data_IF_859290700930
#
_entry.id   IF_859290700930
#
_cell.length_a   1.000
_cell.length_b   1.000
_cell.length_c   1.000
_cell.angle_alpha   90.00
_cell.angle_beta   90.00
_cell.angle_gamma   90.00
#
_symmetry.space_group_name_H-M   'P 1'
#
loop_
_entity.id
_entity.type
_entity.pdbx_description
1 polymer ?
#
# COMPACT_ATOMS: atom_id res chain seq x y z
N UNK A 1 8.85 -14.74 -34.05
CA UNK A 1 7.93 -14.05 -33.70
C UNK A 1 8.29 -13.50 -32.41
N UNK A 2 7.93 -11.88 -32.74
CA UNK A 2 8.15 -11.26 -31.17
C UNK A 2 6.85 -11.46 -30.56
N UNK A 3 7.06 -11.91 -29.73
CA UNK A 3 5.75 -12.10 -27.93
C UNK A 3 6.75 -10.75 -27.33
N UNK A 4 5.95 -9.57 -27.94
CA UNK A 4 5.80 -8.72 -26.95
C UNK A 4 5.24 -8.90 -25.50
N UNK A 5 6.06 -9.36 -24.62
CA UNK A 5 5.33 -9.76 -23.23
C UNK A 5 5.38 -8.04 -22.43
N UNK A 6 3.77 -7.66 -22.72
CA UNK A 6 3.33 -6.29 -21.99
C UNK A 6 3.75 -7.00 -20.47
N UNK A 7 5.02 -6.66 -19.91
CA UNK A 7 5.09 -6.54 -18.57
C UNK A 7 4.46 -4.95 -18.01
N UNK A 8 3.49 -5.34 -16.73
CA UNK A 8 3.25 -4.02 -15.97
C UNK A 8 4.46 -3.73 -15.38
N UNK A 9 4.94 -2.48 -15.34
CA UNK A 9 5.87 -2.03 -14.41
C UNK A 9 5.28 -0.75 -14.02
N UNK A 10 6.12 -0.47 -12.93
CA UNK A 10 5.58 0.76 -12.09
C UNK A 10 7.05 0.79 -11.85
N UNK A 11 7.68 1.67 -11.53
CA UNK A 11 8.87 2.33 -11.12
C UNK A 11 9.55 3.48 -10.56
N UNK A 12 9.96 3.91 -9.52
CA UNK A 12 10.19 5.48 -9.31
C UNK A 12 9.34 6.16 -9.21
N UNK A 13 8.49 6.15 -8.57
CA UNK A 13 7.45 6.85 -8.34
C UNK A 13 7.23 7.75 -7.10
N UNK A 14 7.87 8.71 -6.83
CA UNK A 14 7.78 9.94 -5.79
C UNK A 14 6.45 10.45 -5.65
N UNK A 15 5.65 10.31 -4.41
CA UNK A 15 4.93 11.11 -3.82
C UNK A 15 5.13 11.77 -2.50
N UNK A 16 5.07 13.05 -2.45
CA UNK A 16 5.62 14.34 -2.00
C UNK A 16 5.24 14.91 -1.22
N UNK A 17 4.99 15.30 0.01
CA UNK A 17 4.77 16.84 0.54
C UNK A 17 3.09 16.92 0.23
N UNK A 18 2.53 16.10 0.82
CA UNK A 18 0.82 15.89 -0.11
C UNK A 18 -0.03 15.71 1.00
N UNK A 19 -1.00 16.51 0.80
CA UNK A 19 -2.73 16.16 2.07
C UNK A 19 -3.61 15.24 1.58
N UNK A 20 -3.73 14.20 1.91
CA UNK A 20 -5.22 13.57 2.16
C UNK A 20 -6.52 13.34 2.55
N UNK A 21 -7.72 14.28 2.16
CA UNK A 21 -8.34 14.73 3.23
C UNK A 21 -9.79 14.12 2.99
N UNK A 22 -10.81 13.88 3.61
CA UNK A 22 -11.83 13.15 3.52
C UNK A 22 -12.73 12.30 2.34
N UNK A 23 -11.46 11.36 1.82
CA UNK A 23 -11.49 10.65 1.08
C UNK A 23 -11.47 8.62 1.53
N UNK A 24 -11.64 7.78 0.82
CA UNK A 24 -11.51 6.36 1.37
C UNK A 24 -10.47 5.80 1.97
N UNK A 25 -9.39 6.04 1.03
CA UNK A 25 -7.76 5.85 1.51
C UNK A 25 -6.96 7.01 1.52
N UNK A 26 -6.21 6.77 2.44
CA UNK A 26 -4.71 8.03 2.27
C UNK A 26 -3.28 6.92 1.36
N UNK A 27 -2.77 6.34 1.86
CA UNK A 27 -1.68 6.19 0.95
C UNK A 27 -1.98 4.81 0.39
N UNK A 28 -2.26 3.93 -0.20
CA UNK A 28 -2.33 3.09 -1.36
C UNK A 28 -1.80 2.74 -2.49
N UNK A 29 -1.37 0.92 -2.30
CA UNK A 29 -0.38 0.28 -3.31
C UNK A 29 -1.59 -0.97 -3.62
N UNK A 30 -1.60 -1.50 -4.94
CA UNK A 30 -2.72 -2.78 -5.01
C UNK A 30 -2.12 -2.84 -6.23
N UNK A 31 -2.30 -4.62 -6.57
CA UNK A 31 -1.72 -5.55 -8.26
C UNK A 31 -2.62 -6.03 -7.91
N UNK A 32 -3.30 -6.67 -9.21
CA UNK A 32 -4.08 -7.61 -9.43
C UNK A 32 -3.85 -9.03 -9.37
N UNK A 33 -4.57 -9.75 -8.45
CA UNK A 33 -4.91 -11.05 -8.39
C UNK A 33 -4.37 -11.71 -9.41
N UNK A 34 -3.93 -13.00 -9.36
CA UNK A 34 -2.79 -13.62 -10.54
C UNK A 34 -2.35 -13.21 -11.81
N UNK A 35 -2.10 -11.58 -11.83
CA UNK A 35 -1.33 -11.10 -12.38
C UNK A 35 0.29 -11.18 -12.64
N UNK A 36 0.43 -10.66 -13.45
CA UNK A 36 2.42 -10.57 -13.69
C UNK A 36 2.32 -8.76 -13.61
N UNK A 37 3.73 -8.68 -13.21
CA UNK A 37 4.65 -7.00 -13.33
C UNK A 37 5.29 -6.74 -12.12
N UNK A 38 5.71 -5.80 -12.24
CA UNK A 38 6.46 -5.28 -10.94
C UNK A 38 6.24 -3.70 -10.61
N UNK A 39 6.07 -3.68 -8.94
CA UNK A 39 6.52 -2.69 -8.33
C UNK A 39 7.03 -2.00 -7.55
N UNK A 40 8.48 -1.39 -8.30
CA UNK A 40 9.55 -0.92 -7.46
C UNK A 40 9.95 0.44 -7.34
N UNK A 41 10.80 0.91 -6.20
CA UNK A 41 11.33 2.63 -6.21
C UNK A 41 10.01 3.26 -6.02
N UNK A 42 9.20 3.14 -4.73
CA UNK A 42 7.94 4.19 -5.31
C UNK A 42 8.25 4.84 -3.54
N UNK A 43 8.23 5.74 -3.35
CA UNK A 43 8.03 6.86 -2.04
C UNK A 43 6.99 7.37 -2.07
N UNK A 44 6.46 7.38 -0.85
CA UNK A 44 5.65 8.29 -0.15
C UNK A 44 6.37 9.60 1.02
N UNK A 45 6.18 10.74 1.65
CA UNK A 45 6.89 11.18 2.18
C UNK A 45 6.58 12.36 2.37
N UNK A 46 6.40 12.58 3.98
CA UNK A 46 5.43 13.86 4.21
C UNK A 46 4.27 13.67 3.38
N UNK A 47 3.26 12.45 4.03
CA UNK A 47 1.88 12.74 3.39
C UNK A 47 0.74 13.20 4.38
N UNK A 48 0.28 13.75 4.81
CA UNK A 48 -0.64 14.23 6.06
C UNK A 48 -2.31 13.91 5.63
N UNK A 49 -3.01 13.08 6.54
CA UNK A 49 -4.08 12.21 6.31
C UNK A 49 -4.91 12.76 7.18
N UNK A 50 -6.48 12.92 6.37
CA UNK A 50 -7.39 13.94 7.46
C UNK A 50 -8.48 13.06 7.46
N UNK A 51 -9.65 12.42 8.17
CA UNK A 51 -11.04 11.92 8.13
C UNK A 51 -10.75 10.41 6.91
N UNK A 52 -9.67 9.89 7.23
CA UNK A 52 -9.41 9.07 5.72
C UNK A 52 -11.20 7.93 6.28
N UNK A 53 -11.84 7.49 5.45
CA UNK A 53 -12.54 6.74 5.33
C UNK A 53 -12.50 5.26 6.10
N UNK A 54 -11.87 4.74 5.21
CA UNK A 54 -11.14 2.96 5.04
C UNK A 54 -10.19 2.91 5.42
N UNK A 55 -8.90 3.18 4.86
CA UNK A 55 -7.79 2.89 5.01
C UNK A 55 -6.45 4.06 5.03
N UNK A 56 -6.06 4.00 6.22
CA UNK A 56 -5.03 5.44 6.67
C UNK A 56 -3.88 4.99 5.48
N UNK A 57 -3.17 3.68 5.91
CA UNK A 57 -2.24 3.16 4.89
C UNK A 57 -3.20 1.92 4.34
N UNK A 58 -2.72 1.74 2.83
CA UNK A 58 -3.09 0.60 2.65
C UNK A 58 -2.34 -0.63 1.31
N UNK A 59 -1.78 -1.64 1.52
CA UNK A 59 -0.99 -1.93 0.02
C UNK A 59 -1.11 -3.20 0.49
N UNK A 60 -1.76 -3.98 -0.99
CA UNK A 60 -2.26 -5.27 -0.85
C UNK A 60 -2.54 -5.77 -2.39
N UNK A 61 -2.05 -7.15 -2.47
CA UNK A 61 -1.96 -8.05 -3.94
C UNK A 61 -2.97 -8.82 -4.40
N UNK A 62 -4.14 -8.28 -3.69
CA UNK A 62 -5.24 -9.28 -3.59
C UNK A 62 -6.46 -8.61 -4.84
N UNK A 63 -6.32 -8.09 -5.52
CA UNK A 63 -7.50 -6.80 -6.51
C UNK A 63 -7.38 -7.39 -7.34
N UNK A 64 -9.22 -8.05 -7.43
CA UNK A 64 -9.82 -9.08 -8.94
C UNK A 64 -11.38 -7.94 -9.45
N UNK A 65 -11.31 -7.95 -10.23
CA UNK A 65 -12.77 -6.77 -10.74
C UNK A 65 -13.26 -6.20 -9.92
N UNK A 66 -12.04 -5.17 -9.34
CA UNK A 66 -12.76 -3.70 -8.72
C UNK A 66 -12.63 -4.15 -7.56
N UNK A 67 -12.85 -5.06 -6.86
CA UNK A 67 -12.36 -5.28 -5.21
C UNK A 67 -11.75 -5.94 -4.56
N UNK A 68 -11.28 -6.36 -3.77
CA UNK A 68 -10.32 -7.16 -2.70
C UNK A 68 -10.66 -8.84 -2.00
N UNK A 69 -9.79 -9.66 -2.86
CA UNK A 69 -10.15 -10.71 -2.93
C UNK A 69 -10.04 -11.41 -1.24
N UNK A 70 -9.13 -10.84 -0.52
CA UNK A 70 -8.63 -11.41 0.80
C UNK A 70 -7.19 -12.26 0.78
N UNK A 71 -6.70 -13.03 -0.58
CA UNK A 71 -6.14 -13.84 -0.85
C UNK A 71 -5.40 -13.09 -2.07
N UNK A 72 -3.98 -12.40 -1.25
CA UNK A 72 -2.67 -12.28 -2.18
C UNK A 72 -1.77 -12.97 -3.06
N UNK A 73 -1.35 -12.57 -4.18
CA UNK A 73 -0.74 -13.16 -4.75
C UNK A 73 0.15 -12.98 -5.51
N UNK A 74 1.52 -13.43 -5.70
CA UNK A 74 2.86 -13.20 -5.65
C UNK A 74 3.60 -12.81 -7.27
N UNK A 75 2.49 -12.77 -8.37
CA UNK A 75 3.28 -12.57 -9.57
C UNK A 75 3.96 -11.17 -9.96
N UNK A 76 3.11 -10.11 -8.63
CA UNK A 76 3.30 -8.65 -8.99
C UNK A 76 4.43 -8.36 -7.86
N UNK A 77 5.52 -8.53 -7.60
CA UNK A 77 6.33 -8.29 -6.46
C UNK A 77 6.64 -6.91 -5.93
N UNK A 78 6.41 -6.35 -4.96
CA UNK A 78 6.47 -4.85 -4.62
C UNK A 78 7.29 -4.38 -3.52
N UNK A 79 8.98 -3.87 -4.04
CA UNK A 79 10.17 -3.74 -3.49
C UNK A 79 10.44 -2.46 -3.38
N UNK A 80 11.34 -2.76 -2.44
CA UNK A 80 11.63 -0.90 -2.27
C UNK A 80 10.98 0.09 -2.20
N UNK A 81 9.88 -0.21 -1.49
CA UNK A 81 8.68 0.83 -1.11
C UNK A 81 9.49 1.56 0.07
N UNK A 82 9.32 3.18 0.06
CA UNK A 82 9.59 3.85 0.96
C UNK A 82 8.33 4.42 1.99
N UNK A 83 8.04 4.02 2.61
CA UNK A 83 6.77 5.04 3.64
C UNK A 83 7.56 5.92 4.71
N UNK A 84 7.28 7.43 4.33
CA UNK A 84 8.05 7.96 5.50
C UNK A 84 7.01 9.07 6.10
N UNK A 85 7.16 9.51 7.08
CA UNK A 85 6.25 10.38 7.80
C UNK A 85 4.46 11.07 7.03
N UNK A 86 4.26 9.50 7.13
CA UNK A 86 2.61 9.62 6.91
C UNK A 86 1.85 9.64 7.96
N UNK A 87 1.34 10.69 8.57
CA UNK A 87 1.10 11.21 9.50
C UNK A 87 -0.75 11.28 9.62
N UNK A 88 -1.56 10.90 10.41
CA UNK A 88 -2.95 11.60 10.50
C UNK A 88 -4.06 10.75 10.82
N UNK A 89 -5.00 11.03 10.16
CA UNK A 89 -6.41 10.23 11.07
C UNK A 89 -7.49 9.59 9.86
N UNK A 90 -7.65 8.50 10.49
CA UNK A 90 -8.56 7.83 9.84
C UNK A 90 -9.79 8.09 10.46
N UNK A 91 -10.71 7.53 9.90
CA UNK A 91 -12.04 7.64 10.94
C UNK A 91 -12.02 6.27 11.81
N UNK A 92 -12.74 6.63 12.89
CA UNK A 92 -13.10 5.12 14.14
C UNK A 92 -13.41 4.19 13.03
N UNK A 93 -14.06 4.28 12.07
CA UNK A 93 -14.96 3.11 11.76
C UNK A 93 -13.83 2.12 10.71
N UNK A 94 -13.16 3.23 10.11
CA UNK A 94 -11.94 2.70 9.09
C UNK A 94 -10.80 2.07 10.33
N UNK A 95 -9.46 1.66 9.41
CA UNK A 95 -8.16 1.08 9.85
C UNK A 95 -6.76 2.25 9.52
N UNK A 96 -6.07 1.79 10.56
CA UNK A 96 -4.97 2.91 10.35
C UNK A 96 -4.05 2.39 9.44
N UNK A 97 -3.62 1.43 9.28
CA UNK A 97 -2.97 0.65 8.23
C UNK A 97 -3.42 -0.74 8.18
N UNK A 98 -3.30 -1.31 6.75
CA UNK A 98 -3.92 -2.55 6.33
C UNK A 98 -2.57 -3.04 5.34
N UNK A 99 -2.02 -4.14 6.22
CA UNK A 99 -0.77 -4.74 4.56
C UNK A 99 -1.24 -5.91 4.13
N UNK A 100 -1.50 -6.59 2.65
CA UNK A 100 -1.67 -8.13 2.89
C UNK A 100 -0.99 -8.32 1.53
N UNK A 101 0.62 -8.67 1.84
CA UNK A 101 1.22 -9.53 0.92
C UNK A 101 1.22 -10.64 0.88
N UNK A 102 1.92 -10.90 -0.97
CA UNK A 102 2.52 -12.55 -0.80
C UNK A 102 4.00 -12.09 -1.53
N UNK A 103 3.88 -11.03 -1.81
CA UNK A 103 5.71 -10.84 -2.15
C UNK A 103 6.53 -9.15 -2.11
N UNK A 104 6.03 -9.17 -1.08
CA UNK A 104 6.72 -7.88 -0.72
C UNK A 104 8.48 -7.40 -0.11
N UNK A 105 9.27 -6.88 -0.20
CA UNK A 105 9.99 -6.60 0.47
C UNK A 105 11.31 -5.37 0.16
N UNK A 106 12.12 -5.05 1.27
CA UNK A 106 12.96 -4.30 1.46
C UNK A 106 12.38 -2.59 1.65
N UNK A 107 11.40 -2.57 2.41
CA UNK A 107 10.57 -2.01 2.43
C UNK A 107 11.39 -0.77 3.66
N UNK A 108 11.13 0.66 3.58
CA UNK A 108 11.70 1.58 4.42
C UNK A 108 10.56 2.20 5.18
N UNK A 109 10.31 1.98 6.30
CA UNK A 109 8.79 2.36 7.16
C UNK A 109 9.51 3.23 8.56
N UNK A 110 9.33 4.62 8.25
CA UNK A 110 9.71 5.19 9.18
C UNK A 110 8.49 6.61 9.38
N UNK A 111 8.64 6.94 10.72
CA UNK A 111 8.17 8.55 11.45
C UNK A 111 6.40 8.22 10.74
N UNK A 112 5.94 7.08 10.70
CA UNK A 112 4.27 6.77 10.06
C UNK A 112 3.48 6.98 11.52
N UNK A 113 2.65 7.74 11.68
CA UNK A 113 1.60 8.00 12.58
C UNK A 113 0.22 8.51 12.15
N UNK A 114 -0.54 6.94 11.71
CA UNK A 114 -1.77 6.89 10.94
C UNK A 114 -2.53 6.21 12.23
N UNK A 115 -3.36 6.90 12.70
CA UNK A 115 -4.29 6.93 14.40
C UNK A 115 -5.62 7.49 14.06
N UNK A 116 -6.56 6.91 15.22
CA UNK A 116 -8.08 7.35 14.68
C UNK A 116 -8.85 6.12 14.04
N UNK A 117 -8.29 5.74 14.06
CA UNK A 117 -9.12 3.90 13.31
C UNK A 117 -8.17 2.71 14.06
N UNK A 118 -8.93 1.82 13.66
CA UNK A 118 -8.35 0.62 14.09
C UNK A 118 -7.41 0.12 13.55
N UNK A 119 -6.86 -0.58 14.59
CA UNK A 119 -5.12 -1.42 14.50
C UNK A 119 -6.14 -2.56 13.59
N UNK A 120 -5.33 -3.25 12.60
CA UNK A 120 -5.83 -4.09 11.77
C UNK A 120 -5.21 -5.80 11.85
N UNK A 121 -5.93 -6.85 12.55
CA UNK A 121 -5.62 -7.85 12.64
C UNK A 121 -5.25 -8.84 11.70
N UNK A 122 -5.74 -8.41 10.27
CA UNK A 122 -5.60 -9.43 9.00
C UNK A 122 -4.57 -8.64 8.30
N UNK A 123 -3.47 -8.16 8.92
CA UNK A 123 -1.73 -8.05 7.83
C UNK A 123 -1.64 -9.49 7.54
N UNK A 124 -1.07 -9.48 6.69
CA UNK A 124 -0.42 -10.41 5.96
C UNK A 124 0.96 -10.06 5.31
N UNK A 125 1.84 -11.41 5.49
CA UNK A 125 3.52 -10.76 4.61
C UNK A 125 3.99 -9.46 5.25
N UNK A 126 3.99 -8.89 5.90
CA UNK A 126 4.22 -7.54 6.26
C UNK A 126 5.61 -7.81 6.17
N UNK A 127 6.10 -6.53 5.39
CA UNK A 127 8.16 -6.87 5.33
C UNK A 127 9.03 -6.38 6.51
N UNK A 128 9.78 -6.74 6.33
CA UNK A 128 11.16 -6.66 7.70
C UNK A 128 10.57 -4.68 7.84
N UNK A 129 10.62 -4.29 9.19
CA UNK A 129 10.69 -2.89 9.44
C UNK A 129 8.93 -1.98 9.04
N UNK A 130 8.53 -2.64 8.85
CA UNK A 130 6.94 -2.04 8.36
C UNK A 130 6.00 -2.94 9.59
N UNK A 131 4.91 -1.84 9.93
CA UNK A 131 4.17 -2.48 10.72
C UNK A 131 2.74 -1.94 10.47
N UNK A 132 1.73 -2.95 11.08
CA UNK A 132 0.74 -2.83 10.97
C UNK A 132 0.44 -2.37 12.86
#
# INVERSE_FOLDING_TARGET
>A
GNYRIFQHVVKTVPILHSAISSSDNGVRIKTGSGKTGSVSDVKYDGITLTNIAKYGIVIEQDYENGSPTGVPTSGVPITDVTINKVTGTAKSSGTNVYILCASCKNWTWTNNKATGGKKSDKCKGVPTGASC
#
